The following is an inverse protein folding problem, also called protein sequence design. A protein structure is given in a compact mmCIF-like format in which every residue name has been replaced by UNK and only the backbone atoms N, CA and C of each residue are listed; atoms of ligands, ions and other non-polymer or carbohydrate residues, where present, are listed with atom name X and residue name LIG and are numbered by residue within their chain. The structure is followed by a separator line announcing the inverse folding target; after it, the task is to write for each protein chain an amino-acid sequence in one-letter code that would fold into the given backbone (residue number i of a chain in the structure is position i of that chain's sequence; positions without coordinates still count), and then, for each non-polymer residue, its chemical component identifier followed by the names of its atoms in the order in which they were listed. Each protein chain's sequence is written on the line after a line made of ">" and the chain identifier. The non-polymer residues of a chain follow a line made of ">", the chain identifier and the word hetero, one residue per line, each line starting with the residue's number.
data_IF_781311860754
#
_entry.id   IF_781311860754
#
_cell.length_a   1.000
_cell.length_b   1.000
_cell.length_c   1.000
_cell.angle_alpha   90.00
_cell.angle_beta   90.00
_cell.angle_gamma   90.00
#
_symmetry.space_group_name_H-M   'P 1'
#
loop_
_entity.id
_entity.type
_entity.pdbx_description
1 polymer ?
#
# COMPACT_ATOMS: atom_id res chain seq x y z
N UNK A 1 -13.02 -15.20 27.97
CA UNK A 1 -13.35 -14.07 26.87
C UNK A 1 -13.67 -14.88 25.60
N UNK A 2 -15.07 -15.05 24.89
CA UNK A 2 -14.62 -15.24 23.42
C UNK A 2 -14.21 -14.55 22.52
N UNK A 3 -13.26 -15.30 22.06
CA UNK A 3 -12.54 -14.16 20.76
C UNK A 3 -13.67 -13.55 19.40
N UNK A 4 -13.68 -11.81 19.64
CA UNK A 4 -14.27 -11.12 19.09
C UNK A 4 -14.45 -11.45 17.39
N UNK A 5 -13.96 -11.81 16.19
CA UNK A 5 -13.67 -12.03 15.14
C UNK A 5 -13.93 -13.45 14.53
N UNK A 6 -14.83 -14.10 13.59
CA UNK A 6 -14.92 -15.06 13.33
C UNK A 6 -14.34 -14.95 11.45
N UNK A 7 -13.55 -13.89 11.51
CA UNK A 7 -13.01 -13.50 9.80
C UNK A 7 -11.35 -13.98 9.47
N UNK A 8 -10.90 -14.18 8.68
CA UNK A 8 -9.75 -13.98 8.11
C UNK A 8 -8.91 -13.11 8.04
N UNK A 9 -7.59 -12.63 9.01
CA UNK A 9 -6.88 -11.83 8.77
C UNK A 9 -5.96 -11.33 8.02
N UNK A 10 -5.64 -12.22 6.48
CA UNK A 10 -5.01 -12.29 5.61
C UNK A 10 -5.43 -11.16 4.66
N UNK A 11 -4.46 -10.42 4.34
CA UNK A 11 -4.81 -9.45 2.79
C UNK A 11 -4.61 -9.95 1.82
N UNK A 12 -4.05 -10.90 1.44
CA UNK A 12 -4.08 -11.51 0.43
C UNK A 12 -4.50 -11.56 -0.57
N UNK A 13 -4.66 -10.63 -1.84
CA UNK A 13 -5.58 -10.73 -2.74
C UNK A 13 -6.26 -9.77 -2.94
N UNK A 14 -6.26 -8.63 -1.67
CA UNK A 14 -7.35 -7.72 -1.53
C UNK A 14 -6.26 -6.04 -2.31
N UNK A 15 -7.62 -5.03 -2.05
CA UNK A 15 -6.57 -3.57 -2.57
C UNK A 15 -6.50 -3.14 -1.45
N UNK A 16 -5.35 -2.79 -0.90
CA UNK A 16 -5.46 -1.38 0.45
C UNK A 16 -5.01 -0.34 -0.07
N UNK A 17 -5.59 0.84 0.48
CA UNK A 17 -5.21 2.20 0.04
C UNK A 17 -4.31 3.20 1.80
N UNK A 18 -3.14 2.94 1.50
CA UNK A 18 -2.08 2.92 2.21
C UNK A 18 -1.61 4.82 2.87
N UNK A 19 -2.31 5.84 3.44
CA UNK A 19 -1.85 6.86 3.32
C UNK A 19 -0.81 7.42 4.27
N UNK A 20 0.47 8.52 4.10
CA UNK A 20 1.70 8.78 4.70
C UNK A 20 2.58 7.88 4.60
N UNK A 21 2.21 7.07 3.48
CA UNK A 21 3.11 5.82 2.94
C UNK A 21 4.44 6.48 2.13
N UNK A 22 4.81 7.59 2.33
CA UNK A 22 6.20 8.14 1.96
C UNK A 22 7.14 7.63 3.00
N UNK A 23 7.12 7.86 4.38
CA UNK A 23 7.93 7.17 5.25
C UNK A 23 7.16 6.57 6.64
N UNK A 24 7.88 6.16 7.41
CA UNK A 24 7.77 5.61 8.99
C UNK A 24 6.52 4.41 8.92
N UNK A 25 5.50 4.80 9.56
CA UNK A 25 4.75 3.62 9.83
C UNK A 25 4.32 3.05 8.22
N UNK A 26 3.35 4.50 8.02
CA UNK A 26 3.06 4.11 6.43
C UNK A 26 3.55 3.74 5.32
N UNK A 27 4.95 4.05 5.20
CA UNK A 27 5.91 3.01 4.31
C UNK A 27 6.23 1.84 4.60
N UNK A 28 6.06 1.10 6.09
CA UNK A 28 6.45 0.31 6.43
C UNK A 28 5.37 -0.62 6.44
N UNK A 29 4.23 0.01 6.87
CA UNK A 29 2.69 -0.48 6.55
C UNK A 29 2.38 -1.22 4.80
N UNK A 30 3.00 -0.28 3.58
CA UNK A 30 2.73 -0.82 2.62
C UNK A 30 3.30 -1.61 1.80
N UNK A 31 4.76 -1.43 2.69
CA UNK A 31 5.93 -2.48 2.08
C UNK A 31 5.09 -4.07 2.33
N UNK A 32 4.83 -3.87 4.29
CA UNK A 32 4.33 -5.21 4.66
C UNK A 32 3.21 -6.03 4.23
N UNK A 33 2.32 -5.10 3.29
CA UNK A 33 1.11 -5.49 2.96
C UNK A 33 1.18 -5.78 1.22
N UNK A 34 1.97 -5.46 0.58
CA UNK A 34 2.58 -6.10 -0.52
C UNK A 34 3.40 -7.07 -0.49
N UNK A 35 4.11 -7.46 0.41
CA UNK A 35 4.49 -8.46 0.97
C UNK A 35 4.07 -9.43 1.00
N UNK A 36 2.91 -9.10 1.80
CA UNK A 36 1.82 -10.22 2.04
C UNK A 36 0.36 -10.49 0.91
N UNK A 37 0.94 -10.06 -0.36
CA UNK A 37 0.14 -10.32 -1.64
C UNK A 37 -1.09 -9.14 -1.83
N UNK A 38 -1.31 -8.30 -0.84
CA UNK A 38 -2.15 -7.56 -1.55
C UNK A 38 -1.51 -6.11 -2.44
N UNK A 39 -2.43 -5.96 -3.34
CA UNK A 39 -2.56 -5.00 -4.44
C UNK A 39 -2.57 -3.61 -3.75
N UNK A 40 -1.48 -2.67 -3.33
CA UNK A 40 -1.24 -1.54 -2.33
C UNK A 40 -1.08 -0.05 -2.93
N UNK A 41 -2.30 0.72 -2.69
CA UNK A 41 -2.38 1.87 -3.53
C UNK A 41 -1.64 2.94 -1.98
N UNK A 42 -0.61 3.53 -2.76
CA UNK A 42 0.22 4.33 -1.90
C UNK A 42 -0.06 5.88 -2.10
N UNK A 43 -0.17 6.63 -1.32
CA UNK A 43 -0.76 8.06 -0.91
C UNK A 43 -0.01 9.15 0.18
N UNK A 44 0.52 10.10 -0.43
CA UNK A 44 1.26 10.98 0.91
C UNK A 44 1.23 12.39 -0.18
N UNK A 45 1.32 13.39 0.51
CA UNK A 45 1.92 14.83 -0.22
C UNK A 45 2.92 14.72 -0.44
N UNK A 46 4.04 14.05 0.39
CA UNK A 46 5.69 13.79 -0.51
C UNK A 46 5.80 13.18 -2.08
N UNK A 47 5.56 13.85 -3.34
CA UNK A 47 5.86 13.31 -4.40
C UNK A 47 6.86 12.13 -4.30
N UNK A 48 8.02 11.97 -3.59
CA UNK A 48 9.01 10.98 -3.55
C UNK A 48 8.45 9.62 -2.61
N UNK A 49 7.17 9.62 -2.54
CA UNK A 49 6.61 8.14 -2.11
C UNK A 49 6.17 7.75 -2.95
N UNK A 50 6.09 7.65 -4.33
CA UNK A 50 5.74 7.17 -5.64
C UNK A 50 6.10 5.66 -5.90
N UNK A 51 6.98 5.02 -5.04
CA UNK A 51 7.80 4.39 -5.67
C UNK A 51 8.05 2.88 -5.09
N UNK A 52 7.10 2.38 -4.57
CA UNK A 52 7.03 0.94 -3.41
C UNK A 52 6.30 0.27 -4.51
N UNK A 53 7.63 -1.07 -5.41
CA UNK A 53 7.02 -2.32 -5.86
C UNK A 53 5.98 -2.12 -6.42
N UNK A 54 5.65 -1.77 -8.10
CA UNK A 54 4.59 -2.36 -8.48
C UNK A 54 3.20 -1.69 -9.03
N UNK A 55 2.65 -1.10 -7.31
CA UNK A 55 1.74 -0.90 -8.14
C UNK A 55 1.65 0.58 -8.34
N UNK A 56 1.41 1.62 -9.11
CA UNK A 56 1.06 2.59 -9.29
C UNK A 56 -0.62 2.99 -9.09
N UNK A 57 -1.00 3.52 -8.54
CA UNK A 57 -2.75 3.67 -8.78
C UNK A 57 -2.33 5.48 -8.54
N UNK A 58 -2.22 6.07 -9.59
CA UNK A 58 -2.15 7.70 -9.70
C UNK A 58 -3.23 8.73 -9.21
N UNK A 59 -3.50 9.32 -7.59
CA UNK A 59 -4.05 9.96 -7.28
C UNK A 59 -3.81 11.76 -7.64
N UNK A 60 -4.20 12.27 -8.79
CA UNK A 60 -4.40 13.75 -9.01
C UNK A 60 -2.52 14.25 -9.08
N UNK A 61 -1.91 13.70 -10.33
CA UNK A 61 -0.89 14.09 -10.70
C UNK A 61 0.76 13.62 -11.25
N UNK A 62 1.27 12.56 -10.88
CA UNK A 62 2.36 11.76 -10.87
C UNK A 62 2.36 10.92 -11.84
N UNK A 63 4.11 11.05 -12.75
CA UNK A 63 3.97 10.39 -13.51
C UNK A 63 4.40 8.99 -13.09
N UNK A 64 3.80 8.17 -14.78
CA UNK A 64 4.06 6.92 -15.35
C UNK A 64 5.56 6.18 -15.42
N UNK A 65 6.42 5.93 -14.49
CA UNK A 65 7.54 5.18 -14.79
C UNK A 65 7.09 3.68 -15.16
N UNK A 66 7.23 3.60 -16.57
CA UNK A 66 7.29 2.11 -17.43
C UNK A 66 8.25 1.50 -17.33
N UNK A 67 8.48 0.48 -16.69
CA UNK A 67 9.69 -0.14 -16.82
C UNK A 67 10.02 -0.81 -17.87
N UNK A 68 11.17 -0.46 -18.62
CA UNK A 68 11.80 -1.42 -19.65
C UNK A 68 12.63 -2.12 -18.96
#
# INVERSE_FOLDING_TARGET
>A
MPRLTKLSRSIAGRTALVTGAASGMGRATAQLFADEGARVAVVDRDAAASYLNGAIIPVDGGLIAQNT
#
